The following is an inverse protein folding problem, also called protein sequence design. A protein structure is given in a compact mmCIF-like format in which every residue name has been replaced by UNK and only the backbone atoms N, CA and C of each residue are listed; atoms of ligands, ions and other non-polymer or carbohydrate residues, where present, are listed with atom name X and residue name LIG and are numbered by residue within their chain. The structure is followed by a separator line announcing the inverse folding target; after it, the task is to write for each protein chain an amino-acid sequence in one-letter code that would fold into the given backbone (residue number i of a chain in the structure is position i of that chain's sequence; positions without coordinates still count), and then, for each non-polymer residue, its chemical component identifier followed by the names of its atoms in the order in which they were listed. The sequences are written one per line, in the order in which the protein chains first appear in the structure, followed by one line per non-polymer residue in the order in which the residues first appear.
data_IF_229793650579
#
_entry.id   IF_229793650579
#
_cell.length_a   1.000
_cell.length_b   1.000
_cell.length_c   1.000
_cell.angle_alpha   90.00
_cell.angle_beta   90.00
_cell.angle_gamma   90.00
#
_symmetry.space_group_name_H-M   'P 1'
#
loop_
_entity.id
_entity.type
_entity.pdbx_description
1 polymer ?
#
# COMPACT_ATOMS: atom_id res chain seq x y z
N UNK A 1 17.31 -5.95 -5.56
CA UNK A 1 16.79 -7.43 -5.64
C UNK A 1 15.03 -6.97 -5.59
N UNK A 2 14.78 -6.13 -4.47
CA UNK A 2 13.17 -5.77 -4.43
C UNK A 2 12.51 -4.94 -5.63
N UNK A 3 12.86 -4.26 -6.46
CA UNK A 3 12.39 -3.84 -7.34
C UNK A 3 11.49 -4.70 -7.97
N UNK A 4 11.77 -6.03 -8.18
CA UNK A 4 11.19 -6.91 -9.31
C UNK A 4 10.17 -7.44 -8.44
N UNK A 5 9.79 -7.28 -7.66
CA UNK A 5 8.84 -7.78 -6.71
C UNK A 5 7.43 -6.76 -6.29
N UNK A 6 7.71 -5.60 -6.89
CA UNK A 6 6.99 -4.78 -7.49
C UNK A 6 6.17 -4.61 -9.12
N UNK A 7 6.20 -5.39 -9.61
CA UNK A 7 5.76 -5.62 -10.99
C UNK A 7 5.32 -7.52 -10.93
N UNK A 8 5.04 -7.87 -12.57
CA UNK A 8 4.78 -9.00 -12.67
C UNK A 8 6.08 -9.80 -13.17
N UNK A 9 6.32 -10.64 -12.45
CA UNK A 9 7.01 -11.95 -11.77
C UNK A 9 6.96 -13.01 -12.85
N UNK A 10 7.71 -13.53 -13.73
CA UNK A 10 7.45 -15.00 -14.08
C UNK A 10 8.98 -15.86 -14.28
N UNK A 11 8.24 -17.27 -14.61
CA UNK A 11 9.66 -17.83 -14.87
C UNK A 11 9.07 -18.49 -16.12
N UNK A 12 10.31 -18.84 -16.88
CA UNK A 12 10.16 -19.63 -18.31
C UNK A 12 11.15 -21.14 -18.25
N UNK A 13 10.92 -22.02 -18.70
CA UNK A 13 11.68 -23.00 -18.78
C UNK A 13 11.23 -22.63 -20.51
N UNK A 14 13.19 -23.75 -20.64
CA UNK A 14 13.06 -23.61 -22.32
C UNK A 14 13.77 -24.66 -22.48
N UNK A 15 13.96 -25.75 -23.71
CA UNK A 15 14.68 -26.63 -23.80
C UNK A 15 16.12 -26.19 -24.34
N UNK A 16 17.09 -27.53 -24.69
CA UNK A 16 18.10 -27.18 -25.35
C UNK A 16 18.27 -26.26 -27.17
N UNK A 17 17.10 -26.34 -27.63
CA UNK A 17 17.07 -25.78 -28.85
C UNK A 17 16.15 -24.71 -28.47
N UNK A 18 16.12 -23.93 -27.37
CA UNK A 18 15.44 -22.61 -27.31
C UNK A 18 13.82 -22.82 -26.94
N UNK A 19 12.94 -24.00 -27.07
CA UNK A 19 11.53 -23.49 -27.35
C UNK A 19 11.01 -23.79 -25.81
N UNK A 20 10.40 -23.11 -25.77
CA UNK A 20 9.40 -22.97 -24.37
C UNK A 20 8.81 -24.35 -23.83
N UNK A 21 9.09 -24.52 -22.92
CA UNK A 21 8.41 -25.51 -22.15
C UNK A 21 7.65 -25.52 -21.02
N UNK A 22 7.82 -24.59 -20.56
CA UNK A 22 6.70 -24.28 -19.12
C UNK A 22 7.21 -22.74 -18.88
N UNK A 23 6.04 -22.25 -18.26
CA UNK A 23 5.76 -20.75 -17.99
C UNK A 23 4.91 -20.86 -16.85
N UNK A 24 5.32 -19.94 -16.14
CA UNK A 24 4.25 -20.28 -14.57
C UNK A 24 4.33 -18.66 -14.06
N UNK A 25 3.67 -17.65 -12.95
CA UNK A 25 3.91 -17.21 -12.15
C UNK A 25 4.58 -17.31 -11.06
N UNK A 26 5.22 -16.28 -10.33
CA UNK A 26 6.30 -16.84 -9.02
C UNK A 26 5.44 -16.43 -7.61
N UNK A 27 5.56 -17.20 -6.95
CA UNK A 27 5.16 -17.57 -5.51
C UNK A 27 6.16 -16.62 -4.62
N UNK A 28 5.88 -15.52 -4.36
CA UNK A 28 6.77 -14.13 -3.74
C UNK A 28 6.58 -14.45 -1.95
N UNK A 29 5.65 -14.90 -1.51
CA UNK A 29 5.55 -14.46 0.04
C UNK A 29 6.96 -14.71 0.86
N UNK A 30 7.44 -16.05 0.46
CA UNK A 30 9.06 -15.77 1.15
C UNK A 30 9.97 -14.86 0.99
N UNK A 31 9.86 -14.36 -0.21
CA UNK A 31 10.57 -13.50 -0.21
C UNK A 31 10.25 -12.01 0.10
N UNK A 32 9.08 -11.93 0.50
CA UNK A 32 8.47 -10.48 1.34
C UNK A 32 8.97 -10.88 2.55
N UNK A 33 9.02 -11.82 3.36
CA UNK A 33 9.49 -11.89 4.75
C UNK A 33 10.79 -12.29 4.93
N UNK A 34 11.49 -12.55 4.02
CA UNK A 34 13.01 -12.30 4.52
C UNK A 34 13.60 -10.88 3.80
N UNK A 35 12.73 -10.62 3.11
CA UNK A 35 13.90 -8.95 3.09
C UNK A 35 12.71 -7.60 3.85
N UNK A 36 11.39 -7.56 4.40
CA UNK A 36 10.65 -6.95 5.23
C UNK A 36 10.26 -7.18 6.11
N UNK A 37 10.74 -8.63 6.68
CA UNK A 37 9.47 -8.63 8.13
C UNK A 37 10.66 -8.69 9.34
N UNK A 38 11.76 -8.30 9.27
CA UNK A 38 12.65 -7.75 10.48
C UNK A 38 12.09 -6.06 10.54
N UNK A 39 12.47 -5.80 9.27
CA UNK A 39 12.63 -4.12 8.90
C UNK A 39 10.77 -3.80 9.54
N UNK A 40 9.79 -4.14 9.14
CA UNK A 40 8.15 -4.29 9.25
C UNK A 40 7.67 -4.63 11.00
N UNK A 41 8.52 -5.38 11.60
CA UNK A 41 8.37 -6.37 12.96
C UNK A 41 7.84 -4.94 14.23
N UNK A 42 9.26 -3.62 13.96
CA UNK A 42 8.75 -2.96 15.32
C UNK A 42 7.91 -1.94 14.85
N UNK A 43 7.65 -2.00 13.66
CA UNK A 43 6.41 -0.49 12.87
C UNK A 43 5.09 -0.40 13.05
N UNK A 44 4.15 0.44 14.42
CA UNK A 44 3.34 0.96 14.39
C UNK A 44 2.03 0.97 13.15
N UNK A 45 1.76 0.12 12.18
CA UNK A 45 1.00 -0.20 11.48
C UNK A 45 -0.23 0.34 11.54
N UNK A 46 -1.72 1.06 10.80
CA UNK A 46 -2.10 1.71 10.84
C UNK A 46 -2.01 3.56 11.20
N UNK A 47 -3.33 3.78 11.60
CA UNK A 47 -2.94 5.38 12.48
C UNK A 47 -2.56 5.16 13.89
N UNK A 48 -1.68 6.04 14.10
CA UNK A 48 -0.78 6.60 15.55
C UNK A 48 -0.70 7.88 15.58
N UNK A 49 -1.12 8.28 17.20
CA UNK A 49 -0.88 9.58 17.48
C UNK A 49 -0.12 10.32 18.47
N UNK A 50 0.49 11.36 17.99
CA UNK A 50 1.61 11.79 18.85
C UNK A 50 0.95 13.13 18.92
N UNK A 51 0.74 13.58 19.90
CA UNK A 51 0.01 14.43 20.88
C UNK A 51 -1.09 15.24 19.62
N UNK A 52 -1.94 14.24 19.18
CA UNK A 52 -3.15 14.78 18.52
C UNK A 52 -2.93 14.29 17.19
N UNK A 53 -2.08 14.71 16.70
CA UNK A 53 -1.30 14.70 15.51
C UNK A 53 -1.40 12.80 14.82
N UNK A 54 -1.89 12.96 14.08
CA UNK A 54 -1.97 11.60 13.13
C UNK A 54 -0.97 11.19 12.61
N UNK A 55 0.04 9.78 12.76
CA UNK A 55 0.64 9.29 11.43
C UNK A 55 0.11 7.89 11.10
N UNK A 56 -0.26 7.76 9.26
CA UNK A 56 -0.89 6.86 8.79
C UNK A 56 0.33 6.05 8.55
N UNK A 57 0.57 4.48 8.60
CA UNK A 57 1.01 3.39 7.99
C UNK A 57 0.35 2.38 7.53
N UNK A 58 0.94 2.04 6.19
CA UNK A 58 0.03 0.73 5.69
C UNK A 58 1.89 -0.04 5.06
N UNK A 59 1.56 -1.27 5.12
CA UNK A 59 2.64 -2.33 4.92
C UNK A 59 1.97 -2.93 3.25
N UNK A 60 2.89 -2.25 2.41
CA UNK A 60 2.73 -2.61 0.80
C UNK A 60 3.66 -2.47 0.46
N UNK A 61 4.52 -3.55 0.33
CA UNK A 61 5.81 -3.76 -0.11
C UNK A 61 6.20 -4.07 -1.82
N UNK A 62 4.99 -4.65 -2.20
CA UNK A 62 4.68 -5.10 -3.73
C UNK A 62 3.88 -3.66 -4.52
N UNK A 63 3.74 -2.68 -3.52
CA UNK A 63 2.86 -1.15 -4.45
C UNK A 63 3.67 -0.25 -5.26
N UNK A 64 3.74 -0.33 -5.77
CA UNK A 64 4.42 1.07 -7.18
C UNK A 64 4.20 2.51 -6.32
N UNK A 65 2.54 2.64 -5.63
CA UNK A 65 2.61 4.06 -5.53
C UNK A 65 1.77 3.70 -4.08
N UNK A 66 1.65 4.42 -3.38
CA UNK A 66 0.79 4.47 -1.82
C UNK A 66 0.22 5.82 -1.99
N UNK A 67 -1.12 6.34 -2.03
CA UNK A 67 -1.80 7.64 -1.69
C UNK A 67 -2.80 7.68 -0.37
N UNK A 68 -2.78 8.80 0.44
CA UNK A 68 -3.60 8.21 1.64
C UNK A 68 -4.64 9.45 1.30
N UNK A 69 -6.13 9.23 0.69
CA UNK A 69 -7.20 10.18 0.66
C UNK A 69 -8.26 9.95 2.04
N UNK A 70 -7.65 11.48 2.48
CA UNK A 70 -8.64 11.86 3.35
C UNK A 70 -10.08 12.50 3.46
N UNK A 71 -10.92 12.71 3.96
CA UNK A 71 -12.44 13.12 3.48
C UNK A 71 -13.12 13.50 4.98
N UNK A 72 -13.44 15.25 4.43
CA UNK A 72 -13.62 15.61 5.94
C UNK A 72 -15.49 15.21 6.00
N UNK A 73 -15.64 14.60 7.26
CA UNK A 73 -17.00 14.00 7.37
C UNK A 73 -18.28 15.26 7.22
N UNK A 74 -17.57 16.38 7.90
CA UNK A 74 -18.90 17.13 7.96
C UNK A 74 -19.85 17.90 6.61
N UNK A 75 -18.89 17.40 5.45
CA UNK A 75 -19.08 17.75 4.15
C UNK A 75 -20.11 16.12 3.95
N UNK A 76 -20.01 15.47 4.27
CA UNK A 76 -21.42 14.40 3.62
C UNK A 76 -20.78 13.86 2.62
N UNK A 77 -19.84 12.97 2.57
CA UNK A 77 -19.68 11.74 1.68
C UNK A 77 -19.60 10.40 2.31
N UNK A 78 -21.49 10.77 1.90
CA UNK A 78 -22.33 9.79 3.03
C UNK A 78 -21.40 8.17 2.96
N UNK A 79 -21.53 7.62 4.13
CA UNK A 79 -21.38 6.30 4.66
C UNK A 79 -21.44 5.38 3.45
N UNK A 80 -21.09 4.48 3.00
CA UNK A 80 -21.35 3.36 2.03
C UNK A 80 -21.60 2.38 2.96
N UNK A 81 -22.60 2.13 3.87
CA UNK A 81 -22.83 1.16 5.05
C UNK A 81 -23.34 0.10 4.10
N UNK A 82 -22.20 -0.62 3.23
CA UNK A 82 -22.94 -1.54 2.16
C UNK A 82 -21.65 -2.35 1.49
N UNK A 83 -21.49 -3.91 1.47
CA UNK A 83 -20.65 -4.39 0.45
C UNK A 83 -21.00 -4.32 -1.01
N UNK A 84 -19.66 -3.19 -1.58
CA UNK A 84 -20.08 -3.18 -2.78
C UNK A 84 -18.93 -1.79 -3.13
N UNK A 85 -17.76 -2.49 -4.04
CA UNK A 85 -16.51 -0.96 -4.65
C UNK A 85 -16.99 0.17 -4.59
N UNK A 86 -16.86 1.05 -4.18
CA UNK A 86 -16.77 2.73 -4.06
C UNK A 86 -15.92 2.87 -5.37
N UNK A 87 -16.47 3.22 -6.54
CA UNK A 87 -16.04 3.77 -7.28
C UNK A 87 -15.99 5.42 -7.26
N UNK A 88 -15.15 5.81 -5.86
CA UNK A 88 -15.18 7.34 -5.81
C UNK A 88 -14.59 8.24 -6.66
N UNK A 89 -15.34 9.08 -7.40
CA UNK A 89 -14.95 9.41 -8.52
C UNK A 89 -14.83 11.00 -7.71
N UNK A 90 -13.36 11.06 -7.18
CA UNK A 90 -11.98 12.52 -6.89
C UNK A 90 -13.21 13.77 -7.27
N UNK A 91 -14.23 14.06 -6.52
CA UNK A 91 -14.54 15.20 -6.43
C UNK A 91 -14.21 16.10 -4.96
N UNK A 92 -13.85 15.43 -3.74
CA UNK A 92 -13.88 15.57 -2.35
C UNK A 92 -12.92 14.68 -1.61
N UNK A 93 -11.67 14.18 -2.28
CA UNK A 93 -10.80 13.70 -1.34
C UNK A 93 -9.49 14.59 -1.38
N UNK A 94 -9.39 14.70 -0.47
CA UNK A 94 -7.50 15.08 0.00
C UNK A 94 -6.92 14.79 -0.68
N UNK A 95 -5.56 14.67 -1.27
CA UNK A 95 -4.68 13.80 -1.03
C UNK A 95 -3.39 13.96 -0.84
N UNK A 96 -2.85 12.86 -0.34
CA UNK A 96 -1.35 12.93 0.39
C UNK A 96 -0.32 11.79 0.03
N UNK A 97 0.78 12.01 -0.61
CA UNK A 97 1.24 10.92 -1.17
C UNK A 97 2.37 10.59 -0.41
N UNK A 98 2.84 8.95 -0.22
CA UNK A 98 3.31 8.48 0.80
C UNK A 98 4.64 8.31 0.65
N UNK A 99 5.36 8.49 1.55
CA UNK A 99 6.92 7.91 2.02
C UNK A 99 7.18 6.58 2.21
N UNK A 100 8.08 5.79 0.88
CA UNK A 100 8.44 4.63 0.97
C UNK A 100 9.58 4.11 1.97
N UNK A 101 9.41 2.91 2.81
CA UNK A 101 10.82 3.19 3.41
C UNK A 101 11.20 1.45 2.57
N UNK A 102 12.54 1.79 1.82
CA UNK A 102 12.62 0.50 1.35
C UNK A 102 13.21 -0.78 2.28
N UNK A 103 13.64 -0.30 3.50
CA UNK A 103 13.93 -1.63 4.95
C UNK A 103 12.54 -2.50 5.29
N UNK A 104 11.57 -1.63 5.29
CA UNK A 104 10.62 -2.48 6.04
C UNK A 104 9.48 -2.49 4.81
N UNK A 105 9.80 -1.59 4.36
CA UNK A 105 8.16 -2.10 2.64
C UNK A 105 7.28 -1.59 3.31
N UNK A 106 6.85 -0.03 4.16
CA UNK A 106 5.62 0.14 4.78
C UNK A 106 5.79 2.01 3.87
N UNK A 107 4.72 2.42 3.79
CA UNK A 107 4.47 3.81 3.01
C UNK A 107 3.65 4.54 4.42
N UNK A 108 4.32 5.39 4.37
CA UNK A 108 3.85 6.59 5.57
C UNK A 108 3.49 8.14 5.48
N UNK A 109 2.57 8.47 6.14
CA UNK A 109 2.14 9.78 5.78
C UNK A 109 2.16 10.44 7.09
N UNK A 110 2.42 11.25 7.63
CA UNK A 110 2.39 12.31 8.59
C UNK A 110 1.64 13.30 8.31
N UNK A 111 0.42 13.28 9.10
CA UNK A 111 -0.77 14.38 9.24
C UNK A 111 -0.70 15.55 10.27
N UNK A 112 -0.66 16.48 9.63
CA UNK A 112 -1.08 16.90 11.28
C UNK A 112 -2.38 17.00 11.80
N UNK A 113 -2.70 18.32 12.95
CA UNK A 113 -3.78 17.91 13.76
C UNK A 113 -5.19 17.67 12.94
N UNK A 114 -5.48 18.63 12.00
CA UNK A 114 -6.42 18.63 11.19
C UNK A 114 -6.59 17.68 10.85
N UNK A 115 -6.23 16.50 10.51
CA UNK A 115 -6.77 15.10 9.82
C UNK A 115 -7.06 14.26 11.09
N UNK A 116 -7.39 14.87 11.81
CA UNK A 116 -7.62 13.87 13.26
C UNK A 116 -9.40 13.68 12.92
N UNK A 117 -9.68 12.83 12.85
CA UNK A 117 -11.52 12.32 12.65
C UNK A 117 -11.91 12.36 11.83
N UNK A 118 -10.88 12.65 10.75
CA UNK A 118 -11.59 12.59 9.32
C UNK A 118 -11.25 10.79 8.55
N UNK A 119 -12.13 10.71 7.65
CA UNK A 119 -12.38 9.27 7.36
C UNK A 119 -11.45 9.09 6.17
N UNK A 120 -11.14 7.99 5.64
CA UNK A 120 -9.45 7.95 5.16
C UNK A 120 -9.74 6.48 4.43
N UNK A 121 -9.09 6.77 2.78
CA UNK A 121 -8.88 5.37 2.07
C UNK A 121 -7.14 5.12 1.71
N UNK A 122 -6.92 4.31 1.16
CA UNK A 122 -5.58 4.52 0.63
C UNK A 122 -5.72 3.88 -0.82
N UNK A 123 -5.18 5.09 -1.66
CA UNK A 123 -5.27 4.44 -3.17
C UNK A 123 -3.93 3.93 -3.36
N UNK A 124 -3.84 2.60 -3.79
CA UNK A 124 -2.63 1.59 -4.02
C UNK A 124 -2.11 1.25 -5.24
N UNK A 125 -1.05 1.23 -5.68
CA UNK A 125 -1.24 1.56 -7.30
C UNK A 125 -0.09 0.00 -7.25
#
# INVERSE_FOLDING_TARGET
MAALLRGQLAVAQRDADGALTAFTGVQIPGVLDDLYAAGVADVDLGVSFAKAKPTFRLWAPTAQSATLLTYDPSTGSGTSTGSGTSTGSGTGAIRHEATYDPASGVWTVAGGKELKGDEYLWEVV
#
